data_IF_341047606136
#
_entry.id   IF_341047606136
#
_cell.length_a   1.000
_cell.length_b   1.000
_cell.length_c   1.000
_cell.angle_alpha   90.00
_cell.angle_beta   90.00
_cell.angle_gamma   90.00
#
_symmetry.space_group_name_H-M   'P 1'
#
loop_
_entity.id
_entity.type
_entity.pdbx_description
1 polymer ?
#
# COMPACT_ATOMS: atom_id res chain seq x y z
N UNK A 1 15.44 7.58 42.43
CA UNK A 1 14.83 8.28 41.68
C UNK A 1 15.43 9.02 40.24
N UNK A 2 17.02 8.43 40.00
CA UNK A 2 17.23 9.34 38.46
C UNK A 2 17.35 7.91 37.95
N UNK A 3 17.58 7.07 37.88
CA UNK A 3 17.67 5.92 37.25
C UNK A 3 16.00 5.93 36.83
N UNK A 4 15.19 5.83 37.59
CA UNK A 4 13.57 5.37 36.87
C UNK A 4 13.33 6.92 36.12
N UNK A 5 13.62 7.73 35.97
CA UNK A 5 13.35 8.83 35.52
C UNK A 5 14.08 8.41 34.33
N UNK A 6 15.32 7.92 34.38
CA UNK A 6 15.71 7.79 32.72
C UNK A 6 15.11 6.94 32.29
N UNK A 7 14.79 5.73 32.51
CA UNK A 7 14.43 4.75 32.22
C UNK A 7 12.38 5.38 31.45
N UNK A 8 12.15 5.89 32.44
CA UNK A 8 10.65 6.02 31.93
C UNK A 8 11.02 7.29 30.80
N UNK A 9 11.89 8.17 30.47
CA UNK A 9 12.16 8.87 29.87
C UNK A 9 12.65 7.95 28.33
N UNK A 10 13.78 7.33 28.51
CA UNK A 10 13.52 6.18 27.38
C UNK A 10 12.42 5.48 26.94
N UNK A 11 11.93 5.45 27.65
CA UNK A 11 10.54 4.95 26.84
C UNK A 11 9.42 5.40 26.24
N UNK A 12 9.47 6.63 26.92
CA UNK A 12 8.21 8.03 25.92
C UNK A 12 9.29 8.47 25.01
N UNK A 13 10.42 8.51 24.31
CA UNK A 13 11.16 8.73 23.47
C UNK A 13 11.40 7.43 22.27
N UNK A 14 12.12 6.31 22.77
CA UNK A 14 11.15 5.27 22.04
C UNK A 14 9.43 4.91 21.26
N UNK A 15 8.72 5.38 21.87
CA UNK A 15 7.13 6.06 22.06
C UNK A 15 7.08 6.61 20.83
N UNK A 16 7.11 7.95 21.07
CA UNK A 16 7.52 8.48 19.70
C UNK A 16 8.10 8.50 18.64
N UNK A 17 9.16 7.83 18.55
CA UNK A 17 10.13 7.63 17.66
C UNK A 17 9.27 6.14 16.90
N UNK A 18 8.33 5.36 17.79
CA UNK A 18 7.73 4.40 16.88
C UNK A 18 6.54 4.82 16.45
N UNK A 19 5.91 5.80 16.94
CA UNK A 19 4.72 6.47 16.17
C UNK A 19 5.45 7.04 14.64
N UNK A 20 6.35 7.85 15.06
CA UNK A 20 6.62 8.38 13.42
C UNK A 20 7.34 7.65 12.55
N UNK A 21 8.09 6.19 12.81
CA UNK A 21 8.18 5.21 12.00
C UNK A 21 7.09 4.15 11.25
N UNK A 22 5.75 4.74 12.13
CA UNK A 22 4.65 3.86 11.84
C UNK A 22 4.02 4.96 10.79
N UNK A 23 4.30 6.40 10.73
CA UNK A 23 3.24 7.20 9.78
C UNK A 23 4.45 6.75 8.58
N UNK A 24 5.70 7.11 8.33
CA UNK A 24 6.53 6.48 7.37
C UNK A 24 6.19 5.40 7.02
N UNK A 25 6.23 4.27 7.59
CA UNK A 25 5.60 3.73 6.97
C UNK A 25 4.11 3.15 6.14
N UNK A 26 3.28 3.77 6.52
CA UNK A 26 1.98 3.89 6.23
C UNK A 26 2.05 5.16 4.65
N UNK A 27 2.83 6.00 5.15
CA UNK A 27 3.08 6.70 3.54
C UNK A 27 3.43 5.63 2.45
N UNK A 28 4.57 4.91 2.83
CA UNK A 28 5.47 3.74 1.85
C UNK A 28 4.06 2.80 1.49
N UNK A 29 3.23 2.17 1.95
CA UNK A 29 2.24 1.18 2.16
C UNK A 29 1.32 2.41 0.62
N UNK A 30 1.16 3.66 0.95
CA UNK A 30 0.49 4.29 -0.20
C UNK A 30 0.97 3.95 -1.26
N UNK A 31 2.17 4.35 -1.84
CA UNK A 31 3.24 4.30 -2.95
C UNK A 31 3.00 2.87 -3.01
N UNK A 32 3.31 1.90 -2.93
CA UNK A 32 3.34 0.19 -3.03
C UNK A 32 1.88 -0.15 -3.31
N UNK A 33 0.79 0.38 -2.78
CA UNK A 33 -0.35 0.14 -3.33
C UNK A 33 -0.74 1.07 -4.63
N UNK A 34 -0.18 2.01 -4.60
CA UNK A 34 -0.58 2.98 -6.30
C UNK A 34 0.91 1.80 -6.75
N UNK A 35 1.69 1.92 -6.92
CA UNK A 35 2.51 1.29 -7.52
C UNK A 35 1.91 -0.10 -8.41
N UNK A 36 1.38 -0.83 -7.13
CA UNK A 36 1.22 -2.51 -7.99
C UNK A 36 -0.28 -2.41 -8.47
N UNK A 37 -1.49 -1.37 -8.47
CA UNK A 37 -2.32 -0.74 -9.00
C UNK A 37 -2.09 -0.59 -10.31
N UNK A 38 -0.80 0.35 -10.89
CA UNK A 38 -0.41 0.56 -11.94
C UNK A 38 0.53 -0.30 -12.81
N UNK A 39 0.95 -1.17 -12.01
CA UNK A 39 1.31 -2.66 -12.33
C UNK A 39 0.04 -3.79 -13.03
N UNK A 40 -0.93 -3.24 -12.37
CA UNK A 40 -1.82 -4.18 -13.09
C UNK A 40 -2.47 -3.47 -13.74
N UNK A 41 -2.99 -2.31 -14.02
CA UNK A 41 -3.31 -1.67 -15.10
C UNK A 41 -2.52 -1.77 -16.76
N UNK A 42 -0.78 -1.69 -16.35
CA UNK A 42 0.16 -2.02 -17.24
C UNK A 42 -0.11 -3.56 -18.03
N UNK A 43 -0.96 -4.52 -17.27
CA UNK A 43 -1.02 -5.65 -17.38
C UNK A 43 -2.06 -5.65 -18.30
N UNK A 44 -3.21 -5.23 -17.95
CA UNK A 44 -4.66 -4.98 -18.65
C UNK A 44 -4.04 -4.25 -20.11
N UNK A 45 -3.33 -3.63 -20.50
CA UNK A 45 -2.88 -3.42 -21.77
C UNK A 45 -1.97 -3.85 -22.61
N UNK A 46 -0.87 -4.63 -21.95
CA UNK A 46 0.01 -5.88 -21.85
C UNK A 46 -0.84 -7.18 -22.37
N UNK A 47 -2.17 -7.56 -22.39
CA UNK A 47 -2.65 -8.60 -22.74
C UNK A 47 -2.47 -9.03 -23.93
N UNK A 48 -1.42 -10.63 -23.95
CA UNK A 48 -0.76 -11.17 -25.18
C UNK A 48 -2.14 -11.55 -25.91
N UNK A 49 -1.44 -11.05 -27.34
CA UNK A 49 -2.49 -11.09 -28.95
C UNK A 49 -2.75 -12.63 -29.27
N UNK A 50 -2.13 -13.29 -28.81
CA UNK A 50 -1.81 -14.68 -28.93
C UNK A 50 -3.17 -15.48 -28.56
N UNK A 51 -3.82 -15.26 -27.61
CA UNK A 51 -4.65 -15.57 -26.54
C UNK A 51 -5.81 -15.35 -27.58
N UNK A 52 -7.09 -16.42 -27.34
CA UNK A 52 -8.49 -16.50 -27.75
C UNK A 52 -8.98 -15.43 -26.88
N UNK A 53 -9.66 -14.51 -27.87
CA UNK A 53 -10.86 -13.14 -27.49
C UNK A 53 -11.20 -13.13 -26.19
N UNK A 54 -11.96 -14.50 -26.01
CA UNK A 54 -12.74 -14.54 -24.49
C UNK A 54 -11.67 -14.66 -24.14
N UNK A 55 -10.50 -15.46 -23.50
CA UNK A 55 -9.49 -15.30 -22.97
C UNK A 55 -8.68 -14.44 -22.69
N UNK A 56 -8.42 -13.36 -23.33
CA UNK A 56 -7.88 -12.12 -23.33
C UNK A 56 -8.59 -11.31 -22.99
N UNK A 57 -9.88 -11.18 -23.53
CA UNK A 57 -11.21 -9.95 -22.22
C UNK A 57 -11.35 -10.43 -20.64
N UNK A 58 -11.20 -12.17 -20.47
CA UNK A 58 -11.48 -12.11 -19.02
C UNK A 58 -10.20 -11.88 -18.54
N UNK A 59 -8.67 -12.30 -19.23
CA UNK A 59 -7.74 -11.03 -18.32
C UNK A 59 -7.16 -9.85 -18.45
N UNK A 60 -7.88 -8.86 -18.98
CA UNK A 60 -7.93 -7.99 -19.00
C UNK A 60 -9.04 -7.35 -18.17
N UNK A 61 -10.07 -7.87 -18.05
CA UNK A 61 -11.00 -7.27 -16.74
C UNK A 61 -10.69 -8.04 -15.49
N UNK A 62 -9.91 -9.02 -14.80
CA UNK A 62 -9.42 -9.36 -13.99
C UNK A 62 -8.21 -8.62 -13.57
N UNK A 63 -7.38 -8.06 -14.54
CA UNK A 63 -6.57 -7.44 -14.29
C UNK A 63 -6.95 -5.80 -13.81
N UNK A 64 -7.65 -5.09 -14.64
CA UNK A 64 -8.59 -3.74 -14.43
C UNK A 64 -9.16 -4.29 -12.88
N UNK A 65 -9.76 -5.41 -12.84
CA UNK A 65 -10.72 -5.53 -11.24
C UNK A 65 -9.57 -5.42 -10.02
N UNK A 66 -7.77 -5.67 -10.50
CA UNK A 66 -7.32 -5.76 -9.82
C UNK A 66 -6.74 -4.90 -9.18
N UNK A 67 -6.44 -4.00 -10.33
CA UNK A 67 -6.09 -2.26 -9.95
C UNK A 67 -7.01 -1.40 -9.06
N UNK A 68 -8.36 -1.36 -10.11
CA UNK A 68 -9.37 -1.23 -9.17
C UNK A 68 -9.14 -1.48 -7.22
N UNK A 69 -9.02 -2.40 -7.31
CA UNK A 69 -9.32 -3.06 -5.74
C UNK A 69 -8.12 -2.48 -5.03
N UNK A 70 -6.92 -2.66 -5.41
CA UNK A 70 -5.83 -2.25 -4.77
C UNK A 70 -5.72 -0.12 -4.71
N UNK A 71 -6.51 0.53 -5.76
CA UNK A 71 -7.14 1.33 -5.64
C UNK A 71 -7.61 1.81 -4.26
N UNK A 72 -9.27 1.02 -4.10
CA UNK A 72 -9.76 1.08 -3.17
C UNK A 72 -9.20 0.68 -1.70
N UNK A 73 -8.12 -0.08 -1.92
CA UNK A 73 -7.63 -0.29 0.13
C UNK A 73 -6.74 1.24 -0.06
N UNK A 74 -5.84 1.77 -0.82
CA UNK A 74 -5.17 2.71 -1.07
C UNK A 74 -6.22 4.26 -0.48
N UNK A 75 -7.05 4.87 -0.70
CA UNK A 75 -8.17 5.06 -0.77
C UNK A 75 -8.52 5.51 0.58
N UNK A 76 -9.58 4.31 1.12
CA UNK A 76 -9.45 3.91 2.99
C UNK A 76 -8.10 3.94 3.32
N UNK A 77 -6.90 3.81 3.52
CA UNK A 77 -5.85 3.62 4.25
C UNK A 77 -5.60 5.56 3.96
N UNK A 78 -4.91 6.08 2.63
CA UNK A 78 -4.97 7.74 3.06
C UNK A 78 -6.56 8.32 3.84
N UNK A 79 -7.69 8.17 4.00
CA UNK A 79 -8.82 8.50 4.66
C UNK A 79 -8.38 8.27 6.16
N UNK A 80 -7.57 7.02 6.72
CA UNK A 80 -7.65 7.08 8.19
C UNK A 80 -6.54 7.51 8.32
N UNK A 81 -5.40 7.94 7.84
CA UNK A 81 -3.89 7.97 8.09
C UNK A 81 -3.40 9.21 7.86
N UNK A 82 -4.11 10.21 6.56
CA UNK A 82 -3.77 11.53 6.57
C UNK A 82 -4.13 12.53 7.58
#
# INVERSE_FOLDING_TARGET
VRNEWAKALARRDRWTEEVLLLKKEMARVFRSLYHDAEVWERRASQTPEHLDEAIAAGYRAYALKTADALGSVREKFCERWQ
#
